data_IF_189644967580
#
_entry.id   IF_189644967580
#
_cell.length_a   1.000
_cell.length_b   1.000
_cell.length_c   1.000
_cell.angle_alpha   90.00
_cell.angle_beta   90.00
_cell.angle_gamma   90.00
#
_symmetry.space_group_name_H-M   'P 1'
#
loop_
_entity.id
_entity.type
_entity.pdbx_description
1 polymer ?
#
# COMPACT_ATOMS: atom_id res chain seq x y z
N UNK A 1 9.85 46.77 -30.33
CA UNK A 1 9.04 46.51 -28.81
C UNK A 1 8.13 44.86 -29.51
N UNK A 2 7.53 44.93 -30.20
CA UNK A 2 6.24 43.75 -30.20
C UNK A 2 6.96 42.74 -29.73
N UNK A 3 8.14 41.89 -30.43
CA UNK A 3 8.67 40.90 -30.85
C UNK A 3 9.00 40.51 -29.20
N UNK A 4 9.79 41.50 -28.23
CA UNK A 4 9.97 41.31 -26.99
C UNK A 4 8.76 41.12 -25.84
N UNK A 5 7.66 41.28 -26.51
CA UNK A 5 6.03 41.19 -25.51
C UNK A 5 5.99 39.75 -25.92
N UNK A 6 6.22 39.66 -27.46
CA UNK A 6 5.93 38.24 -27.57
C UNK A 6 6.37 36.78 -26.78
N UNK A 7 7.87 37.44 -27.02
CA UNK A 7 8.89 36.53 -26.34
C UNK A 7 8.21 36.32 -24.68
N UNK A 8 8.55 37.61 -24.13
CA UNK A 8 7.82 37.44 -22.77
C UNK A 8 6.44 36.54 -22.73
N UNK A 9 5.41 36.24 -23.23
CA UNK A 9 4.57 35.48 -23.27
C UNK A 9 4.89 34.39 -23.74
N UNK A 10 5.55 34.05 -24.57
CA UNK A 10 6.07 32.67 -24.89
C UNK A 10 6.72 31.81 -23.60
N UNK A 11 7.35 32.37 -22.97
CA UNK A 11 8.07 32.02 -21.26
C UNK A 11 7.06 31.83 -20.44
N UNK A 12 6.31 32.73 -20.58
CA UNK A 12 5.27 32.97 -19.36
C UNK A 12 4.02 31.40 -19.95
N UNK A 13 4.23 31.36 -21.00
CA UNK A 13 3.05 30.27 -21.30
C UNK A 13 3.79 28.76 -21.27
N UNK A 14 5.24 28.43 -21.81
CA UNK A 14 5.73 27.56 -21.25
C UNK A 14 5.93 26.93 -19.59
N UNK A 15 6.22 28.00 -18.60
CA UNK A 15 5.78 27.78 -17.49
C UNK A 15 4.65 27.81 -16.37
N UNK A 16 3.56 28.02 -17.26
CA UNK A 16 2.29 27.81 -17.03
C UNK A 16 1.82 26.39 -17.69
N UNK A 17 2.76 26.04 -18.65
CA UNK A 17 2.33 24.32 -19.15
C UNK A 17 2.79 23.56 -17.89
N UNK A 18 4.19 23.85 -18.11
CA UNK A 18 5.05 23.13 -17.27
C UNK A 18 4.45 22.75 -15.45
N UNK A 19 3.79 24.16 -15.25
CA UNK A 19 3.12 23.87 -13.59
C UNK A 19 1.97 23.36 -13.61
N UNK A 20 1.12 23.37 -14.81
CA UNK A 20 -0.33 22.52 -15.23
C UNK A 20 0.15 20.89 -14.97
N UNK A 21 1.16 20.48 -15.60
CA UNK A 21 1.74 18.82 -15.71
C UNK A 21 2.40 18.77 -14.49
N UNK A 22 2.97 18.89 -13.76
CA UNK A 22 3.45 18.88 -12.42
C UNK A 22 2.19 18.62 -11.33
N UNK A 23 0.99 19.91 -11.43
CA UNK A 23 -0.23 19.51 -10.54
C UNK A 23 -0.93 18.67 -11.19
N UNK A 24 -1.25 18.29 -12.62
CA UNK A 24 -2.06 17.04 -13.12
C UNK A 24 -0.78 15.65 -12.85
N UNK A 25 0.27 15.54 -12.60
CA UNK A 25 0.70 14.39 -12.14
C UNK A 25 0.57 14.69 -10.33
N UNK A 26 0.93 15.32 -9.67
CA UNK A 26 0.05 15.35 -8.15
C UNK A 26 -0.56 14.92 -7.86
N UNK A 27 -1.76 15.31 -8.57
CA UNK A 27 -3.70 15.22 -8.48
C UNK A 27 -3.67 13.53 -8.55
N UNK A 28 -3.10 13.05 -9.76
CA UNK A 28 -3.12 11.41 -10.08
C UNK A 28 -2.58 10.94 -9.05
N UNK A 29 -0.87 11.14 -8.45
CA UNK A 29 -0.63 10.42 -6.97
C UNK A 29 -1.42 10.43 -6.41
N UNK A 30 -2.32 11.53 -5.81
CA UNK A 30 -3.40 11.55 -4.71
C UNK A 30 -4.60 10.88 -5.29
N UNK A 31 -4.97 10.64 -6.40
CA UNK A 31 -6.35 9.85 -6.92
C UNK A 31 -5.65 8.48 -6.46
N UNK A 32 -5.08 8.15 -7.23
CA UNK A 32 -4.21 6.81 -6.91
C UNK A 32 -4.12 6.43 -5.46
N UNK A 33 -3.32 7.33 -4.60
CA UNK A 33 -3.42 6.93 -3.32
C UNK A 33 -4.69 6.35 -2.36
N UNK A 34 -5.44 7.38 -2.64
CA UNK A 34 -6.74 7.21 -2.28
C UNK A 34 -7.55 6.31 -2.83
N UNK A 35 -7.47 5.24 -4.19
CA UNK A 35 -8.01 4.13 -4.46
C UNK A 35 -7.82 3.36 -4.11
N UNK A 36 -6.22 2.86 -3.68
CA UNK A 36 -5.49 2.32 -2.88
C UNK A 36 -6.13 2.21 -1.54
N UNK A 37 -6.76 2.85 -0.76
CA UNK A 37 -7.44 2.70 0.65
C UNK A 37 -9.12 2.20 -0.15
N UNK A 38 -9.52 2.45 -0.95
CA UNK A 38 -11.09 2.03 -1.54
C UNK A 38 -11.43 0.80 -1.69
N UNK A 39 -10.21 0.41 -1.93
CA UNK A 39 -9.88 -1.42 -2.26
C UNK A 39 -10.22 -2.61 -0.69
N UNK A 40 -9.97 -1.49 0.07
CA UNK A 40 -10.37 -1.40 1.84
C UNK A 40 -11.85 -2.11 2.24
N UNK A 41 -12.56 -1.03 1.60
CA UNK A 41 -13.62 -1.79 2.01
C UNK A 41 -14.64 -0.26 2.54
N UNK A 42 -14.16 1.47 2.63
CA UNK A 42 -14.84 2.09 3.23
C UNK A 42 -15.13 3.11 2.56
N UNK A 43 -15.38 3.40 1.15
CA UNK A 43 -15.88 3.69 0.10
C UNK A 43 -16.90 3.82 -0.27
N UNK A 44 -18.18 4.57 -0.66
CA UNK A 44 -18.97 4.67 -1.53
C UNK A 44 -19.22 4.55 -2.73
N UNK A 45 -19.92 4.03 -3.45
CA UNK A 45 -19.99 3.33 -4.90
C UNK A 45 -19.63 5.05 -5.68
N UNK A 46 -20.32 5.85 -5.06
CA UNK A 46 -20.45 7.27 -5.97
C UNK A 46 -18.83 8.01 -5.88
N UNK A 47 -18.17 7.54 -4.69
CA UNK A 47 -16.94 8.19 -4.60
C UNK A 47 -16.00 7.40 -5.27
N UNK A 48 -16.00 6.01 -5.38
CA UNK A 48 -15.17 5.57 -6.80
C UNK A 48 -15.87 5.79 -8.31
N UNK A 49 -16.61 6.22 -8.39
CA UNK A 49 -17.00 6.41 -9.91
C UNK A 49 -16.18 8.37 -10.26
N UNK A 50 -16.01 8.89 -9.14
CA UNK A 50 -15.52 9.95 -9.03
C UNK A 50 -14.22 9.98 -8.83
N UNK A 51 -13.29 9.17 -8.43
CA UNK A 51 -12.09 8.96 -8.85
C UNK A 51 -11.05 8.13 -9.45
N UNK A 52 -12.32 7.27 -10.33
CA UNK A 52 -12.12 6.97 -11.73
C UNK A 52 -12.18 7.88 -13.05
N UNK A 53 -12.98 8.47 -12.64
CA UNK A 53 -13.87 9.83 -14.22
C UNK A 53 -12.25 10.54 -13.79
N UNK A 54 -11.88 11.52 -12.56
CA UNK A 54 -10.63 11.57 -12.57
C UNK A 54 -9.28 11.32 -12.58
N UNK A 55 -9.05 10.34 -12.38
CA UNK A 55 -7.98 9.39 -13.11
C UNK A 55 -8.11 10.18 -14.46
N UNK A 56 -9.00 9.20 -15.33
CA UNK A 56 -9.26 9.41 -16.68
C UNK A 56 -8.84 10.51 -17.48
N UNK A 57 -9.39 11.63 -16.83
CA UNK A 57 -9.69 13.00 -16.82
C UNK A 57 -8.05 13.94 -17.03
N UNK A 58 -7.68 13.14 -15.84
CA UNK A 58 -6.07 13.56 -16.10
C UNK A 58 -5.06 12.98 -16.80
N UNK A 59 -5.47 12.00 -16.95
CA UNK A 59 -4.24 11.27 -18.11
C UNK A 59 -4.71 11.78 -19.32
N UNK A 60 -6.19 11.92 -20.12
CA UNK A 60 -6.01 12.63 -21.18
C UNK A 60 -5.86 14.06 -21.28
N UNK A 61 -5.70 14.89 -19.99
CA UNK A 61 -4.70 16.36 -20.10
C UNK A 61 -3.22 15.98 -19.99
N UNK A 62 -2.63 14.87 -19.81
CA UNK A 62 -1.29 14.88 -19.52
C UNK A 62 -0.84 14.54 -21.07
N UNK A 63 -1.57 13.54 -21.76
CA UNK A 63 -1.35 12.79 -22.86
C UNK A 63 -1.64 13.80 -23.99
N UNK A 64 -2.61 15.32 -23.75
CA UNK A 64 -2.77 16.14 -24.64
C UNK A 64 -1.70 16.61 -26.06
N UNK A 65 -1.83 16.12 -27.09
CA UNK A 65 -1.32 15.80 -27.80
C UNK A 65 -1.00 17.80 -28.27
N UNK A 66 -2.25 18.26 -28.10
CA UNK A 66 -2.26 19.73 -28.28
C UNK A 66 -0.88 20.36 -27.00
N UNK A 67 -0.47 20.45 -26.06
CA UNK A 67 0.10 20.91 -25.15
C UNK A 67 1.35 20.39 -25.66
N UNK A 68 1.95 19.24 -26.32
CA UNK A 68 3.40 18.69 -26.47
C UNK A 68 3.58 20.09 -28.11
N UNK A 69 1.75 19.90 -28.96
CA UNK A 69 1.81 21.06 -30.05
C UNK A 69 2.70 22.25 -29.80
N UNK A 70 1.91 23.00 -28.54
CA UNK A 70 1.93 24.01 -27.95
C UNK A 70 3.58 24.03 -27.74
N UNK A 71 4.34 23.21 -26.94
CA UNK A 71 5.92 23.15 -26.74
C UNK A 71 6.56 23.51 -28.00
N UNK A 72 6.43 22.39 -29.27
CA UNK A 72 6.56 22.36 -29.94
C UNK A 72 6.91 23.25 -30.96
N UNK A 73 5.76 24.64 -31.13
CA UNK A 73 5.33 25.85 -31.51
C UNK A 73 6.71 26.79 -31.06
N UNK A 74 6.17 26.44 -29.65
CA UNK A 74 7.39 27.70 -28.69
C UNK A 74 8.81 27.20 -28.61
N UNK A 75 9.22 26.22 -29.14
CA UNK A 75 10.71 25.40 -29.66
C UNK A 75 11.53 25.55 -31.23
N UNK A 76 10.34 25.59 -32.10
CA UNK A 76 10.91 25.96 -33.29
C UNK A 76 11.21 27.70 -33.32
N UNK A 77 11.39 28.67 -32.09
CA UNK A 77 11.45 29.72 -33.06
C UNK A 77 13.07 30.27 -32.10
N UNK A 78 14.06 29.19 -32.75
CA UNK A 78 15.51 30.70 -33.15
C UNK A 78 15.14 31.39 -33.99
N UNK A 79 14.63 31.48 -35.36
CA UNK A 79 14.58 32.44 -36.60
C UNK A 79 13.24 33.05 -36.75
N UNK A 80 13.16 34.63 -36.33
CA UNK A 80 12.16 35.41 -36.82
C UNK A 80 11.78 35.68 -37.82
N UNK A 81 12.23 34.42 -39.37
CA UNK A 81 12.26 34.96 -40.48
C UNK A 81 10.77 34.31 -40.95
N UNK A 82 10.67 33.17 -40.10
CA UNK A 82 10.00 32.09 -40.68
C UNK A 82 8.17 31.65 -40.68
N UNK A 83 7.63 33.07 -39.65
CA UNK A 83 6.46 33.09 -39.46
C UNK A 83 5.91 33.73 -40.12
N UNK A 84 4.65 33.08 -41.22
CA UNK A 84 4.10 34.09 -41.93
C UNK A 84 3.21 34.86 -41.49
N UNK A 85 2.95 34.78 -39.77
CA UNK A 85 2.43 35.53 -39.31
C UNK A 85 2.80 36.54 -38.62
N UNK A 86 1.76 38.11 -38.10
CA UNK A 86 2.35 38.65 -37.98
C UNK A 86 2.01 38.90 -36.46
N UNK A 87 3.06 39.59 -35.33
CA UNK A 87 3.21 39.81 -34.24
C UNK A 87 1.78 39.72 -33.22
N UNK A 88 1.22 40.52 -33.85
CA UNK A 88 -0.50 40.95 -33.17
C UNK A 88 -1.11 39.70 -33.28
N UNK A 89 -0.61 38.27 -34.50
CA UNK A 89 -1.89 37.46 -34.78
C UNK A 89 -1.51 35.98 -33.54
N UNK A 90 0.05 36.40 -33.10
CA UNK A 90 1.23 35.71 -31.79
C UNK A 90 0.65 36.18 -31.12
N UNK A 91 0.63 37.30 -30.74
CA UNK A 91 0.36 37.60 -29.47
C UNK A 91 -1.36 37.08 -29.17
N UNK A 92 -2.55 37.08 -29.75
CA UNK A 92 -4.10 36.87 -29.67
C UNK A 92 -3.62 35.19 -29.46
N UNK A 93 -2.96 34.65 -30.24
CA UNK A 93 -3.20 32.57 -30.38
C UNK A 93 -2.32 32.43 -28.82
N UNK A 94 -0.96 32.90 -28.57
CA UNK A 94 -0.29 33.00 -26.93
C UNK A 94 -1.79 33.27 -25.97
N UNK A 95 -2.50 34.30 -26.19
CA UNK A 95 -3.91 34.97 -25.47
C UNK A 95 -4.61 33.72 -24.77
N UNK A 96 -5.00 33.02 -26.12
CA UNK A 96 -5.93 31.75 -25.95
C UNK A 96 -5.43 30.67 -25.46
N UNK A 97 -3.71 30.33 -25.67
CA UNK A 97 -3.30 29.25 -25.11
C UNK A 97 -3.17 29.48 -23.51
N UNK A 98 -3.21 30.74 -23.11
CA UNK A 98 -3.17 30.69 -21.40
C UNK A 98 -4.30 31.00 -21.07
N UNK A 99 -5.49 31.40 -21.69
CA UNK A 99 -6.93 31.12 -21.23
C UNK A 99 -7.04 29.56 -20.77
N UNK A 100 -6.65 29.40 -21.85
CA UNK A 100 -6.89 27.32 -21.71
C UNK A 100 -6.19 27.06 -20.16
N UNK A 101 -4.76 27.11 -20.25
CA UNK A 101 -4.21 26.77 -19.12
C UNK A 101 -5.21 26.94 -18.03
N UNK A 102 -5.04 28.17 -17.82
CA UNK A 102 -5.41 29.09 -16.81
C UNK A 102 -6.79 28.17 -16.44
N UNK A 103 -7.93 27.77 -17.62
CA UNK A 103 -8.90 26.93 -16.84
C UNK A 103 -8.36 26.17 -16.10
N UNK A 104 -7.04 25.06 -17.56
CA UNK A 104 -7.11 23.82 -16.19
C UNK A 104 -6.39 24.00 -15.15
N UNK A 105 -5.73 24.71 -14.90
CA UNK A 105 -5.66 24.97 -13.14
C UNK A 105 -6.44 25.29 -12.16
N UNK A 106 -8.32 25.77 -12.96
CA UNK A 106 -8.82 26.10 -12.02
C UNK A 106 -9.92 24.96 -11.43
N UNK A 107 -9.92 23.61 -12.34
CA UNK A 107 -10.15 22.56 -12.68
C UNK A 107 -9.36 21.53 -11.66
N UNK A 108 -8.02 21.67 -11.96
CA UNK A 108 -7.00 21.25 -10.35
C UNK A 108 -7.22 21.65 -8.99
N UNK A 109 -7.49 22.99 -9.16
CA UNK A 109 -8.19 23.91 -7.77
C UNK A 109 -9.07 22.67 -7.23
N UNK A 110 -9.88 22.73 -7.98
CA UNK A 110 -11.31 22.19 -7.94
C UNK A 110 -11.11 20.68 -7.23
N UNK A 111 -10.46 20.11 -8.03
CA UNK A 111 -9.82 18.48 -8.02
C UNK A 111 -9.34 18.52 -6.54
N UNK A 112 -8.44 19.21 -6.30
CA UNK A 112 -7.76 19.29 -5.29
C UNK A 112 -8.40 19.33 -3.93
N UNK A 113 -9.48 20.61 -3.82
CA UNK A 113 -10.63 20.75 -2.86
C UNK A 113 -11.72 19.50 -2.64
N UNK A 114 -11.80 18.82 -3.64
CA UNK A 114 -12.65 17.65 -3.80
C UNK A 114 -11.49 16.69 -2.92
N UNK A 115 -10.74 16.61 -2.84
CA UNK A 115 -10.16 15.56 -2.61
C UNK A 115 -9.10 15.67 -1.22
N UNK A 116 -9.23 16.95 -1.21
CA UNK A 116 -8.91 17.25 0.83
C UNK A 116 -10.32 17.26 1.27
N UNK A 117 -11.51 17.40 0.83
CA UNK A 117 -12.79 16.58 1.61
C UNK A 117 -12.96 15.09 1.80
N UNK A 118 -12.40 14.46 0.83
CA UNK A 118 -12.09 13.39 0.84
C UNK A 118 -11.13 12.77 1.78
N UNK A 119 -9.71 13.30 1.77
CA UNK A 119 -8.82 13.25 2.79
C UNK A 119 -9.21 12.95 4.40
N UNK A 120 -10.10 14.46 4.48
CA UNK A 120 -10.52 14.46 5.62
C UNK A 120 -11.56 13.78 6.03
N UNK A 121 -12.25 12.16 5.40
CA UNK A 121 -12.80 11.38 6.28
C UNK A 121 -11.51 10.38 6.71
N UNK A 122 -10.76 10.20 6.52
CA UNK A 122 -9.56 9.27 6.72
C UNK A 122 -9.16 9.76 7.95
N UNK A 123 -9.31 10.54 9.03
CA UNK A 123 -9.37 10.76 10.10
C UNK A 123 -10.50 9.57 10.90
N UNK A 124 -11.83 9.56 10.47
CA UNK A 124 -12.40 8.65 11.07
C UNK A 124 -11.89 7.47 10.42
N UNK A 125 -11.12 6.70 10.20
CA UNK A 125 -10.55 5.18 9.56
C UNK A 125 -9.18 4.95 10.51
N UNK A 126 -8.62 6.12 10.75
CA UNK A 126 -7.41 5.98 12.08
C UNK A 126 -8.17 6.29 13.03
N UNK A 127 -8.89 6.84 13.38
CA UNK A 127 -9.82 7.26 14.98
C UNK A 127 -10.77 5.87 14.64
N UNK A 128 -11.00 4.88 13.47
CA UNK A 128 -11.56 3.50 13.96
C UNK A 128 -10.54 2.58 14.42
N UNK A 129 -9.52 2.70 13.85
CA UNK A 129 -8.38 2.26 14.22
C UNK A 129 -8.08 2.04 15.68
N UNK A 130 -7.91 3.75 16.16
CA UNK A 130 -7.42 3.87 17.91
C UNK A 130 -9.00 3.92 18.26
N UNK A 131 -10.33 3.98 17.63
CA UNK A 131 -11.75 4.18 18.57
C UNK A 131 -11.19 2.24 19.11
N UNK A 132 -10.88 1.36 17.99
CA UNK A 132 -10.91 -0.18 18.20
C UNK A 132 -9.56 -0.36 19.13
N UNK A 133 -8.57 0.47 19.21
CA UNK A 133 -7.51 0.28 20.08
C UNK A 133 -8.09 0.52 21.13
N UNK A 134 -8.27 2.48 21.51
CA UNK A 134 -9.31 2.46 22.82
C UNK A 134 -10.45 1.49 23.49
N UNK A 135 -11.23 1.23 22.79
CA UNK A 135 -12.07 0.16 23.46
C UNK A 135 -11.67 -1.35 23.73
N UNK A 136 -10.53 -1.87 22.87
CA UNK A 136 -9.47 -2.78 23.50
C UNK A 136 -8.73 -2.92 24.77
N UNK A 137 -8.54 -1.38 24.82
CA UNK A 137 -7.22 -1.01 26.09
C UNK A 137 -8.25 -0.65 27.18
N UNK A 138 -9.25 -0.36 27.20
CA UNK A 138 -10.27 -0.14 28.53
C UNK A 138 -9.99 -0.95 29.36
N UNK A 139 -8.92 -1.27 30.32
CA UNK A 139 -8.67 -1.83 31.64
C UNK A 139 -9.14 -2.74 31.97
N UNK A 140 -8.11 -3.44 32.86
CA UNK A 140 -6.79 -3.28 33.38
C UNK A 140 -5.67 -4.08 33.26
N UNK A 141 -4.53 -3.80 33.11
CA UNK A 141 -3.17 -4.69 33.18
C UNK A 141 -3.05 -4.58 35.05
N UNK A 142 -2.39 -5.84 35.44
CA UNK A 142 -1.94 -5.82 36.45
C UNK A 142 -2.97 -6.84 37.58
N UNK A 143 -2.85 -7.93 37.53
CA UNK A 143 -2.91 -9.09 38.74
C UNK A 143 -4.35 -9.61 39.45
N UNK A 144 -5.66 -9.44 38.61
CA UNK A 144 -6.51 -9.93 38.53
C UNK A 144 -7.10 -10.36 37.49
N UNK A 145 -7.28 -10.31 36.44
CA UNK A 145 -7.88 -10.75 35.44
C UNK A 145 -8.69 -11.72 35.64
N UNK A 146 -9.95 -11.73 35.75
CA UNK A 146 -10.65 -12.61 36.05
C UNK A 146 -10.93 -13.87 34.16
N UNK A 147 -11.24 -15.29 34.44
CA UNK A 147 -11.12 -16.11 33.29
C UNK A 147 -12.05 -15.54 32.42
N UNK A 148 -12.79 -14.54 32.99
CA UNK A 148 -13.56 -13.71 31.90
C UNK A 148 -12.81 -13.07 30.75
N UNK A 149 -11.62 -12.53 31.23
CA UNK A 149 -10.72 -11.17 30.18
C UNK A 149 -9.24 -12.28 30.03
N UNK A 150 -9.12 -13.51 29.57
CA UNK A 150 -8.33 -14.19 28.43
C UNK A 150 -8.53 -14.69 27.49
N UNK A 151 -7.66 -13.62 26.61
CA UNK A 151 -7.56 -13.79 25.67
C UNK A 151 -7.87 -15.40 25.02
N UNK A 152 -8.28 -15.46 23.42
CA UNK A 152 -8.79 -16.86 22.54
C UNK A 152 -7.18 -17.63 23.09
N UNK A 153 -6.00 -16.91 22.54
CA UNK A 153 -4.92 -17.57 22.71
C UNK A 153 -4.35 -17.77 23.95
N UNK A 154 -4.93 -17.63 25.03
CA UNK A 154 -4.91 -18.31 26.63
C UNK A 154 -5.24 -19.37 26.32
N UNK A 155 -6.59 -18.96 26.02
CA UNK A 155 -8.11 -20.00 26.69
C UNK A 155 -7.27 -21.61 25.81
N UNK A 156 -6.84 -21.14 24.40
CA UNK A 156 -5.96 -22.16 23.67
C UNK A 156 -4.70 -23.31 24.25
N UNK A 157 -4.04 -22.40 25.47
CA UNK A 157 -2.92 -22.99 26.09
C UNK A 157 -3.64 -23.84 27.51
N UNK A 158 -4.96 -23.28 27.75
CA UNK A 158 -5.18 -24.00 29.26
C UNK A 158 -6.66 -24.84 28.74
N UNK A 159 -7.00 -25.31 28.30
CA UNK A 159 -8.25 -26.32 27.35
C UNK A 159 -8.16 -27.04 26.55
N UNK A 160 -7.89 -28.47 26.81
CA UNK A 160 -7.58 -29.47 25.39
C UNK A 160 -9.10 -30.19 24.88
N UNK A 161 -10.19 -28.74 24.92
CA UNK A 161 -11.40 -29.25 23.80
C UNK A 161 -10.93 -29.12 22.45
N UNK A 162 -11.24 -30.26 22.35
CA UNK A 162 -11.21 -30.44 20.51
C UNK A 162 -11.57 -29.26 19.39
N UNK A 163 -12.58 -28.40 20.42
CA UNK A 163 -12.93 -26.97 19.14
C UNK A 163 -11.68 -25.94 19.71
N UNK A 164 -11.17 -26.10 20.15
CA UNK A 164 -10.28 -25.00 21.11
C UNK A 164 -8.77 -25.65 20.03
N UNK A 165 -8.45 -26.87 20.08
CA UNK A 165 -7.60 -27.34 18.54
C UNK A 165 -7.56 -27.00 17.54
N UNK A 166 -9.09 -26.77 16.99
CA UNK A 166 -10.04 -26.70 15.53
C UNK A 166 -9.65 -25.47 15.78
N UNK A 167 -9.87 -23.96 16.83
CA UNK A 167 -9.23 -22.70 16.92
C UNK A 167 -7.92 -22.49 16.38
N UNK A 168 -7.21 -23.03 17.12
CA UNK A 168 -5.70 -22.78 16.79
C UNK A 168 -5.04 -23.45 15.59
N UNK A 169 -5.64 -24.57 15.00
CA UNK A 169 -5.36 -24.89 13.84
C UNK A 169 -5.62 -23.64 12.43
N UNK A 170 -6.80 -23.07 13.02
CA UNK A 170 -7.44 -21.80 11.83
C UNK A 170 -6.52 -20.62 12.46
N UNK A 171 -6.17 -20.56 13.19
CA UNK A 171 -4.70 -19.59 13.93
C UNK A 171 -3.77 -20.23 13.22
N UNK A 172 -3.19 -20.84 12.99
CA UNK A 172 -1.93 -21.60 12.72
C UNK A 172 -2.15 -21.28 11.09
N UNK A 173 -3.39 -21.80 10.42
CA UNK A 173 -3.48 -21.91 9.06
C UNK A 173 -3.30 -20.35 8.44
N UNK A 174 -3.87 -19.17 9.32
CA UNK A 174 -4.11 -18.15 8.97
C UNK A 174 -2.54 -17.13 8.93
N UNK A 175 -2.29 -17.67 9.93
CA UNK A 175 -0.83 -17.11 10.17
C UNK A 175 0.20 -17.12 9.61
N UNK A 176 0.38 -18.59 8.94
CA UNK A 176 1.18 -19.40 7.94
C UNK A 176 0.86 -18.77 6.68
N UNK A 177 -0.35 -18.60 5.95
CA UNK A 177 -0.57 -17.88 4.93
C UNK A 177 -0.52 -16.52 4.90
N UNK A 178 -0.75 -15.34 6.01
CA UNK A 178 -0.12 -14.03 6.09
C UNK A 178 0.95 -13.96 6.01
N UNK A 179 2.25 -14.79 6.70
CA UNK A 179 3.73 -15.09 6.26
C UNK A 179 3.99 -15.43 5.32
N UNK A 180 3.54 -15.97 4.59
CA UNK A 180 4.17 -16.11 2.94
C UNK A 180 3.69 -15.26 2.13
N UNK A 181 2.59 -14.31 2.14
CA UNK A 181 2.52 -13.07 1.59
C UNK A 181 3.43 -12.04 2.17
N UNK A 182 3.57 -11.91 3.21
CA UNK A 182 4.78 -10.87 3.64
C UNK A 182 6.27 -11.63 3.33
N UNK A 183 6.45 -12.54 3.28
CA UNK A 183 8.18 -13.47 2.28
C UNK A 183 7.92 -12.85 1.19
N UNK A 184 6.94 -13.25 0.72
CA UNK A 184 6.79 -13.17 -0.92
C UNK A 184 6.53 -11.65 -1.49
N UNK A 185 6.04 -10.57 -0.66
CA UNK A 185 6.39 -9.65 -0.99
C UNK A 185 7.35 -8.72 -0.81
N UNK A 186 8.23 -9.43 0.32
CA UNK A 186 10.03 -8.84 0.69
C UNK A 186 10.98 -9.34 -0.50
N UNK A 187 10.50 -10.68 -0.86
CA UNK A 187 11.25 -11.18 -1.75
C UNK A 187 11.07 -10.71 -3.44
N UNK A 188 10.23 -9.95 -3.75
CA UNK A 188 9.33 -9.45 -4.83
C UNK A 188 10.08 -7.38 -5.03
N UNK A 189 10.08 -7.17 -3.39
CA UNK A 189 10.39 -5.68 -3.50
C UNK A 189 12.06 -5.39 -3.45
N UNK A 190 12.75 -6.55 -2.89
CA UNK A 190 14.15 -6.93 -2.92
C UNK A 190 14.87 -6.32 -4.08
N UNK A 191 14.80 -7.11 -5.02
CA UNK A 191 15.61 -6.29 -6.50
C UNK A 191 15.54 -4.81 -6.34
N UNK A 192 13.91 -4.08 -6.27
CA UNK A 192 13.86 -3.09 -6.72
C UNK A 192 14.43 -2.54 -5.72
N UNK A 193 14.60 -2.74 -4.61
CA UNK A 193 15.65 -1.76 -3.46
C UNK A 193 16.87 -2.53 -3.77
N UNK A 194 17.77 -1.62 -4.66
CA UNK A 194 18.87 -1.81 -4.89
C UNK A 194 20.03 -1.89 -3.89
N UNK A 195 19.27 -0.84 -2.25
CA UNK A 195 20.42 -0.69 -1.12
C UNK A 195 20.06 -1.93 -0.21
N UNK A 196 21.17 -2.72 -0.13
CA UNK A 196 21.16 -3.75 1.24
C UNK A 196 20.84 -2.94 3.00
N UNK A 197 20.97 -1.39 2.94
CA UNK A 197 20.41 -0.68 3.94
C UNK A 197 18.74 -0.43 4.11
N UNK A 198 18.09 0.03 3.09
CA UNK A 198 17.36 -0.11 2.49
C UNK A 198 16.13 -1.16 2.99
N UNK A 199 16.48 -2.40 2.35
CA UNK A 199 15.62 -3.44 2.70
C UNK A 199 15.38 -3.51 4.26
N UNK A 200 16.90 -3.38 5.05
CA UNK A 200 16.80 -3.09 6.29
C UNK A 200 15.80 -2.39 6.90
N UNK A 201 15.81 -1.23 6.35
CA UNK A 201 14.92 0.06 7.01
C UNK A 201 13.63 -0.82 6.53
N UNK A 202 13.33 -1.32 5.72
CA UNK A 202 11.61 -1.80 5.56
C UNK A 202 11.38 -2.83 6.52
N UNK A 203 12.31 -3.44 6.60
CA UNK A 203 11.99 -4.32 8.03
C UNK A 203 11.97 -4.13 9.18
N UNK A 204 13.03 -2.70 9.38
CA UNK A 204 12.83 -2.10 10.66
C UNK A 204 11.32 -1.36 10.98
N UNK A 205 10.67 -1.49 9.77
CA UNK A 205 9.84 0.08 9.60
C UNK A 205 8.33 -1.50 10.31
N UNK A 206 8.48 -2.65 9.25
CA UNK A 206 8.10 -3.58 9.52
C UNK A 206 7.40 -4.17 11.08
N UNK A 207 8.80 -4.53 11.18
CA UNK A 207 8.64 -4.91 12.89
C UNK A 207 8.52 -3.66 13.94
N UNK A 208 9.06 -2.10 13.58
CA UNK A 208 8.15 -1.23 14.72
C UNK A 208 6.59 -1.20 14.26
N UNK A 209 5.70 -0.90 13.41
CA UNK A 209 4.68 -0.99 12.98
C UNK A 209 3.42 -2.18 14.01
N UNK A 210 4.42 -2.98 13.94
CA UNK A 210 3.55 -4.58 14.32
C UNK A 210 3.93 -4.49 15.30
N UNK A 211 5.13 -4.10 16.33
CA UNK A 211 5.42 -4.11 17.55
C UNK A 211 4.50 -2.75 18.05
N UNK A 212 4.65 -1.66 17.39
CA UNK A 212 3.78 -0.38 18.16
C UNK A 212 2.24 -0.47 18.02
N UNK A 213 1.67 -1.81 17.81
CA UNK A 213 0.37 -2.07 17.31
C UNK A 213 -0.39 -3.18 17.98
N UNK A 214 1.17 -3.80 18.90
CA UNK A 214 1.14 -5.09 19.86
C UNK A 214 0.33 -4.20 21.27
N UNK A 215 -1.21 -4.67 21.47
CA UNK A 215 -2.01 -4.33 22.60
C UNK A 215 -1.59 -4.72 23.93
N UNK A 216 -1.34 -6.03 23.89
CA UNK A 216 -0.28 -6.27 25.01
C UNK A 216 1.34 -6.61 25.28
N UNK A 217 1.66 -6.76 26.54
CA UNK A 217 3.17 -6.82 26.07
C UNK A 217 3.42 -8.35 25.87
N UNK A 218 2.69 -9.73 25.57
CA UNK A 218 2.68 -11.05 24.69
C UNK A 218 1.99 -11.36 24.13
N UNK A 219 1.88 -10.24 23.03
CA UNK A 219 1.24 -10.91 21.69
C UNK A 219 1.66 -11.68 21.00
N UNK A 220 0.97 -13.04 20.65
CA UNK A 220 1.73 -13.93 20.34
C UNK A 220 1.69 -13.80 18.99
N UNK A 221 0.71 -13.09 18.24
CA UNK A 221 0.74 -13.09 17.16
C UNK A 221 1.48 -12.20 16.21
N UNK A 222 1.91 -11.18 16.84
CA UNK A 222 2.53 -10.19 16.67
C UNK A 222 4.19 -10.75 16.79
N UNK A 223 3.98 -11.05 18.05
CA UNK A 223 5.69 -11.96 18.11
C UNK A 223 6.06 -12.96 17.25
N UNK A 224 5.05 -13.90 16.58
CA UNK A 224 5.31 -14.89 15.64
C UNK A 224 6.05 -14.20 14.23
N UNK A 225 4.83 -12.86 13.71
CA UNK A 225 5.27 -12.18 12.56
C UNK A 225 6.78 -11.53 12.63
N UNK A 226 6.63 -10.98 14.09
CA UNK A 226 8.23 -10.49 14.19
C UNK A 226 9.61 -11.40 14.44
N UNK A 227 9.04 -12.82 14.17
CA UNK A 227 9.98 -13.92 14.21
C UNK A 227 9.99 -14.24 12.53
N UNK A 228 9.01 -14.14 11.96
CA UNK A 228 9.11 -14.75 10.41
C UNK A 228 10.10 -13.31 9.74
N UNK A 229 9.75 -11.67 10.08
CA UNK A 229 10.10 -11.04 9.26
C UNK A 229 12.41 -11.25 10.15
N UNK A 230 12.34 -11.79 10.77
CA UNK A 230 13.68 -12.28 11.33
C UNK A 230 14.16 -13.81 10.83
N UNK A 231 13.64 -14.35 10.49
CA UNK A 231 13.48 -15.62 9.48
C UNK A 231 14.16 -15.39 8.29
N UNK A 232 13.12 -14.13 7.77
CA UNK A 232 13.70 -13.59 6.28
C UNK A 232 15.42 -12.72 6.01
N UNK A 233 15.11 -12.09 7.01
CA UNK A 233 16.79 -11.34 7.38
C UNK A 233 17.64 -11.45 7.42
N UNK A 234 17.54 -13.24 8.29
CA UNK A 234 18.66 -14.31 8.44
C UNK A 234 19.50 -15.15 7.42
N UNK A 235 18.33 -15.23 6.71
CA UNK A 235 17.83 -16.43 5.74
C UNK A 235 18.61 -15.13 4.09
N UNK A 236 17.99 -14.08 3.97
CA UNK A 236 19.05 -13.16 2.90
C UNK A 236 20.64 -13.12 3.37
N UNK A 237 20.81 -12.97 4.66
CA UNK A 237 22.37 -13.14 5.26
C UNK A 237 22.96 -14.18 5.18
N UNK A 238 22.52 -15.23 5.11
CA UNK A 238 23.36 -16.38 4.83
C UNK A 238 23.28 -16.39 3.16
N UNK A 239 22.21 -16.00 2.45
CA UNK A 239 22.66 -16.29 1.22
C UNK A 239 23.06 -15.22 0.58
N UNK A 240 23.69 -14.01 0.88
CA UNK A 240 23.97 -12.73 1.04
C UNK A 240 25.74 -12.98 0.68
N UNK A 241 25.96 -14.04 1.74
CA UNK A 241 27.11 -14.12 1.84
C UNK A 241 28.14 -14.67 0.52
N UNK A 242 26.91 -15.71 -0.37
CA UNK A 242 27.49 -16.36 -1.25
C UNK A 242 27.10 -15.84 -2.75
N UNK A 243 27.26 -14.45 -2.63
CA UNK A 243 26.75 -13.87 -4.18
C UNK A 243 27.37 -11.98 -4.33
N UNK A 244 28.50 -12.30 -4.31
CA UNK A 244 29.31 -10.56 -4.07
C UNK A 244 29.17 -10.27 -5.54
N UNK A 245 28.13 -10.14 -6.36
CA UNK A 245 27.68 -9.71 -7.60
C UNK A 245 27.14 -8.46 -7.31
N UNK A 246 27.79 -7.23 -7.93
CA UNK A 246 27.55 -6.05 -8.20
C UNK A 246 26.23 -6.04 -9.33
N UNK A 247 25.23 -6.32 -8.91
CA UNK A 247 23.73 -5.72 -10.15
C UNK A 247 23.89 -4.05 -10.00
N UNK A 248 23.76 -3.90 -11.17
CA UNK A 248 23.53 -2.42 -11.76
C UNK A 248 22.42 -2.30 -11.82
N UNK A 249 21.67 -2.05 -10.87
CA UNK A 249 20.53 -1.51 -10.84
C UNK A 249 20.05 -0.77 -12.37
N UNK A 250 18.98 -1.45 -12.62
CA UNK A 250 18.28 -0.49 -13.83
C UNK A 250 17.28 -0.05 -13.34
N UNK A 251 17.12 1.71 -13.52
CA UNK A 251 16.28 2.32 -13.26
C UNK A 251 14.84 1.99 -13.51
N UNK A 252 14.44 1.92 -11.92
CA UNK A 252 13.02 1.34 -12.13
C UNK A 252 11.65 2.72 -12.22
N UNK A 253 10.96 1.96 -13.29
CA UNK A 253 9.67 2.64 -13.30
C UNK A 253 9.07 3.56 -11.55
N UNK A 254 9.50 4.93 -11.70
CA UNK A 254 8.60 5.97 -10.60
C UNK A 254 7.32 4.91 -10.32
N UNK A 255 6.27 4.48 -10.68
CA UNK A 255 5.47 3.68 -10.65
C UNK A 255 5.68 2.85 -9.66
N UNK A 256 5.84 1.50 -10.62
CA UNK A 256 6.75 0.76 -9.24
C UNK A 256 6.86 0.86 -8.59
N UNK A 257 7.78 1.67 -7.65
CA UNK A 257 8.41 2.20 -6.95
C UNK A 257 7.88 2.24 -5.45
N UNK A 258 6.59 3.49 -6.32
CA UNK A 258 5.31 3.76 -5.71
C UNK A 258 4.12 2.91 -5.01
N UNK A 259 3.85 1.86 -5.96
CA UNK A 259 3.25 0.41 -5.74
C UNK A 259 3.70 -0.42 -4.59
N UNK A 260 5.66 -0.52 -4.67
CA UNK A 260 5.89 -1.47 -3.72
C UNK A 260 5.98 -0.48 -2.34
N UNK A 261 6.57 0.45 -2.29
CA UNK A 261 6.50 1.64 -1.09
C UNK A 261 4.93 1.27 -0.03
N UNK A 262 4.27 1.39 -0.42
CA UNK A 262 2.92 2.14 0.73
C UNK A 262 1.46 0.98 0.55
N UNK A 263 1.57 0.48 -1.14
CA UNK A 263 0.09 -0.50 -0.99
C UNK A 263 0.01 -1.61 -0.52
N UNK A 264 1.14 -2.54 -0.90
CA UNK A 264 0.78 -3.96 -0.74
C UNK A 264 1.20 -4.40 1.05
N UNK A 265 2.04 -4.01 1.53
CA UNK A 265 2.77 -4.00 2.63
C UNK A 265 1.59 -3.53 3.55
N UNK A 266 1.13 -2.45 3.55
CA UNK A 266 -0.15 -2.22 4.41
C UNK A 266 -1.12 -2.95 4.47
N UNK A 267 -1.60 -3.06 3.15
CA UNK A 267 -2.32 -4.47 3.09
C UNK A 267 -2.27 -5.81 4.02
N UNK A 268 -1.03 -6.49 3.61
CA UNK A 268 -0.69 -7.34 4.66
C UNK A 268 -0.46 -7.40 6.27
N UNK A 269 -0.01 -5.76 6.44
CA UNK A 269 0.09 -5.42 7.97
C UNK A 269 -1.32 -5.65 8.50
N UNK A 270 -2.31 -4.94 7.79
CA UNK A 270 -3.42 -4.80 8.28
C UNK A 270 -4.41 -6.25 8.73
N UNK A 271 -3.95 -7.39 7.75
CA UNK A 271 -4.33 -8.24 7.92
C UNK A 271 -3.69 -9.18 9.14
N UNK A 272 -1.98 -9.03 9.33
CA UNK A 272 -1.47 -9.19 10.42
C UNK A 272 -2.20 -8.82 11.89
N UNK A 273 -2.71 -7.30 12.09
CA UNK A 273 -3.57 -6.68 13.20
C UNK A 273 -4.89 -7.61 13.45
N UNK A 274 -5.50 -7.73 11.84
CA UNK A 274 -7.26 -8.64 12.13
C UNK A 274 -6.65 -9.79 12.63
N UNK A 275 -5.75 -10.52 12.77
CA UNK A 275 -5.60 -12.15 12.98
C UNK A 275 -5.44 -11.29 14.65
N UNK A 276 -4.29 -10.59 14.82
CA UNK A 276 -4.17 -10.24 16.50
C UNK A 276 -5.38 -9.66 17.45
N UNK A 277 -6.19 -9.11 16.32
CA UNK A 277 -7.04 -8.29 17.39
C UNK A 277 -8.20 -9.28 17.71
N UNK A 278 -8.83 -10.53 16.53
CA UNK A 278 -9.84 -11.38 16.36
C UNK A 278 -9.03 -12.41 17.40
N UNK A 279 -8.10 -12.84 18.10
CA UNK A 279 -7.54 -13.96 18.67
C UNK A 279 -7.14 -13.20 20.07
N UNK A 280 -6.56 -11.99 20.52
CA UNK A 280 -6.73 -11.03 21.30
C UNK A 280 -7.77 -10.65 22.08
N UNK A 281 -8.28 -9.63 21.16
CA UNK A 281 -9.95 -9.79 21.79
C UNK A 281 -11.28 -10.35 20.96
N UNK A 282 -11.13 -11.50 21.27
CA UNK A 282 -12.72 -11.95 20.59
C UNK A 282 -13.99 -11.09 21.00
N UNK A 283 -14.39 -10.75 20.21
CA UNK A 283 -15.76 -10.16 20.47
C UNK A 283 -16.97 -10.60 21.20
N UNK A 284 -16.70 -11.14 21.95
CA UNK A 284 -17.30 -12.92 22.20
C UNK A 284 -17.35 -12.93 23.95
N UNK A 285 -18.24 -13.09 24.70
CA UNK A 285 -17.98 -13.20 26.57
C UNK A 285 -17.49 -14.66 26.10
N UNK A 286 -16.73 -14.74 26.63
CA UNK A 286 -15.75 -15.97 26.93
C UNK A 286 -16.82 -17.02 27.82
N UNK A 287 -17.88 -16.73 28.63
CA UNK A 287 -19.09 -17.63 29.29
C UNK A 287 -19.51 -18.77 28.22
N UNK A 288 -19.78 -18.42 26.90
CA UNK A 288 -20.19 -19.58 26.33
C UNK A 288 -18.75 -20.29 25.27
N UNK A 289 -19.06 -21.01 26.42
CA UNK A 289 -17.94 -22.20 25.82
C UNK A 289 -18.61 -23.75 25.38
N UNK A 290 -19.88 -23.05 24.81
CA UNK A 290 -20.66 -23.99 23.57
C UNK A 290 -19.74 -24.67 22.74
N UNK A 291 -19.81 -25.89 22.09
CA UNK A 291 -19.10 -26.37 21.06
C UNK A 291 -19.47 -25.85 19.95
N UNK A 292 -21.14 -25.60 19.79
CA UNK A 292 -21.46 -24.90 18.10
C UNK A 292 -21.20 -23.35 18.10
N UNK A 293 -20.90 -22.75 18.87
CA UNK A 293 -20.46 -21.65 19.10
C UNK A 293 -19.38 -21.59 18.88
N UNK A 294 -18.44 -22.05 19.13
CA UNK A 294 -16.79 -22.13 18.70
C UNK A 294 -16.99 -22.80 17.30
N UNK A 295 -17.54 -23.72 16.82
CA UNK A 295 -17.49 -24.05 15.24
C UNK A 295 -18.32 -23.53 14.09
N UNK A 296 -18.90 -22.32 15.12
CA UNK A 296 -19.49 -21.19 14.12
C UNK A 296 -18.68 -20.13 14.13
N UNK A 297 -17.42 -20.02 14.79
CA UNK A 297 -16.65 -19.01 15.22
C UNK A 297 -15.72 -19.54 14.16
N UNK A 298 -15.11 -21.04 14.01
CA UNK A 298 -14.77 -21.16 13.24
C UNK A 298 -14.95 -20.90 11.40
N UNK A 299 -15.78 -20.97 11.34
CA UNK A 299 -16.37 -21.08 9.87
C UNK A 299 -16.61 -18.94 9.75
N UNK A 300 -16.79 -18.39 10.74
CA UNK A 300 -16.87 -17.20 10.23
C UNK A 300 -15.41 -16.48 10.37
N UNK A 301 -14.25 -16.96 11.31
CA UNK A 301 -13.29 -16.27 10.91
C UNK A 301 -12.72 -16.98 8.98
N UNK A 302 -12.61 -18.25 8.65
CA UNK A 302 -12.30 -18.61 7.70
C UNK A 302 -12.84 -18.18 6.55
N UNK A 303 -14.37 -18.20 6.98
CA UNK A 303 -15.33 -17.66 5.37
C UNK A 303 -15.68 -16.42 5.13
N UNK A 304 -15.42 -15.62 6.32
CA UNK A 304 -16.45 -13.95 6.65
C UNK A 304 -15.27 -13.36 6.76
N UNK A 305 -14.33 -13.13 7.59
CA UNK A 305 -13.09 -12.56 7.93
C UNK A 305 -12.19 -12.29 6.86
N UNK A 306 -11.68 -13.25 6.71
CA UNK A 306 -10.53 -13.51 6.06
C UNK A 306 -10.55 -14.02 4.47
N UNK A 307 -11.58 -15.07 4.43
CA UNK A 307 -11.55 -15.62 2.58
C UNK A 307 -11.12 -13.96 1.91
N UNK A 308 -12.12 -13.24 1.91
CA UNK A 308 -12.02 -11.85 1.14
C UNK A 308 -11.06 -11.02 0.89
N UNK A 309 -10.45 -10.80 2.08
CA UNK A 309 -9.19 -10.16 2.75
C UNK A 309 -7.76 -11.06 1.84
N UNK A 310 -7.86 -12.05 2.15
CA UNK A 310 -6.50 -12.75 1.63
C UNK A 310 -6.77 -12.63 0.16
N UNK A 311 -7.64 -13.28 -0.80
CA UNK A 311 -8.35 -13.60 -1.84
C UNK A 311 -8.19 -11.86 -2.59
N UNK A 312 -8.00 -10.88 -1.78
CA UNK A 312 -7.23 -9.11 -2.68
C UNK A 312 -5.66 -9.47 -2.44
N UNK A 313 -5.25 -9.58 -0.97
CA UNK A 313 -3.71 -9.42 -1.06
C UNK A 313 -3.23 -10.63 -2.01
N UNK A 314 -4.11 -11.98 -2.46
CA UNK A 314 -3.66 -12.70 -3.45
C UNK A 314 -3.66 -11.94 -4.86
N UNK A 315 -4.82 -11.36 -4.79
CA UNK A 315 -4.71 -10.81 -6.15
C UNK A 315 -3.25 -9.45 -6.56
N UNK A 316 -3.83 -8.62 -5.54
CA UNK A 316 -2.79 -7.43 -5.83
C UNK A 316 -1.07 -7.93 -5.77
N UNK A 317 -0.98 -9.27 -4.92
CA UNK A 317 0.55 -10.12 -5.12
C UNK A 317 0.75 -10.50 -6.60
N UNK A 318 -0.10 -11.28 -7.10
CA UNK A 318 -0.14 -11.54 -8.81
C UNK A 318 0.07 -10.48 -9.84
N UNK A 319 -0.26 -9.19 -9.23
CA UNK A 319 -0.97 -8.13 -9.95
C UNK A 319 0.62 -7.48 -10.27
N UNK A 320 1.38 -7.82 -9.17
CA UNK A 320 3.14 -6.68 -8.54
C UNK A 320 3.82 -7.87 -9.29
N UNK A 321 3.23 -9.32 -9.11
CA UNK A 321 4.47 -10.21 -9.82
C UNK A 321 4.31 -10.01 -11.37
N UNK A 322 3.15 -10.09 -11.70
CA UNK A 322 3.22 -10.06 -13.52
C UNK A 322 4.08 -8.38 -13.97
N UNK A 323 3.88 -7.53 -12.91
CA UNK A 323 4.28 -6.31 -13.72
C UNK A 323 6.24 -6.46 -13.64
N UNK A 324 6.31 -7.48 -12.49
CA UNK A 324 7.85 -7.56 -12.08
C UNK A 324 8.43 -8.80 -13.22
N UNK A 325 7.70 -9.57 -13.26
CA UNK A 325 8.09 -10.78 -14.12
C UNK A 325 8.15 -10.21 -15.90
N UNK A 326 7.90 -9.37 -16.31
CA UNK A 326 8.29 -8.53 -17.51
C UNK A 326 9.79 -8.20 -17.94
N UNK A 327 10.54 -8.16 -16.18
CA UNK A 327 11.89 -7.36 -16.36
C UNK A 327 13.10 -8.06 -16.68
N UNK A 328 12.64 -9.98 -16.60
CA UNK A 328 13.77 -10.88 -16.76
C UNK A 328 14.55 -11.16 -15.65
N UNK A 329 13.51 -11.90 -14.72
CA UNK A 329 14.10 -12.22 -12.75
C UNK A 329 14.03 -13.66 -12.90
N UNK A 330 15.37 -13.68 -12.15
CA UNK A 330 15.91 -14.74 -12.56
C UNK A 330 15.40 -16.06 -11.48
N UNK A 331 14.78 -17.09 -11.82
CA UNK A 331 14.02 -17.87 -10.94
C UNK A 331 14.18 -18.94 -10.08
N UNK A 332 15.75 -19.45 -10.80
CA UNK A 332 16.14 -20.76 -9.64
C UNK A 332 16.65 -21.04 -8.14
N UNK A 333 17.24 -19.13 -7.79
CA UNK A 333 17.61 -18.92 -6.93
C UNK A 333 16.32 -18.60 -5.81
N UNK A 334 15.17 -18.15 -6.09
CA UNK A 334 14.11 -17.90 -5.62
C UNK A 334 13.14 -19.11 -5.00
N UNK A 335 13.33 -19.98 -5.67
CA UNK A 335 12.81 -21.39 -5.19
C UNK A 335 13.64 -22.14 -3.82
N UNK A 336 14.94 -22.13 -3.91
CA UNK A 336 15.86 -22.47 -2.67
C UNK A 336 15.46 -21.92 -1.68
N UNK A 337 15.51 -20.35 -1.14
CA UNK A 337 15.12 -19.72 -0.72
C UNK A 337 13.41 -19.46 -0.18
N UNK A 338 12.98 -19.76 -0.88
CA UNK A 338 11.05 -19.57 -0.73
C UNK A 338 11.15 -21.31 0.14
N UNK A 339 11.51 -22.46 -0.47
CA UNK A 339 11.62 -23.14 0.85
C UNK A 339 11.86 -23.50 1.81
N UNK A 340 13.32 -22.77 1.99
CA UNK A 340 13.55 -22.96 3.32
C UNK A 340 12.96 -21.97 4.09
N UNK A 341 12.72 -20.52 3.38
CA UNK A 341 11.39 -19.80 4.24
C UNK A 341 10.04 -20.33 4.50
N UNK A 342 9.39 -21.52 3.77
CA UNK A 342 8.44 -22.14 4.22
C UNK A 342 8.07 -22.70 5.36
N UNK A 343 9.41 -23.47 5.64
CA UNK A 343 9.94 -24.59 6.51
C UNK A 343 9.83 -24.00 7.97
N UNK A 344 10.84 -22.85 7.57
CA UNK A 344 11.03 -21.83 8.86
C UNK A 344 9.41 -20.87 9.51
N UNK A 345 9.09 -20.82 8.27
CA UNK A 345 7.57 -19.89 8.53
C UNK A 345 6.40 -21.17 9.58
N UNK A 346 6.47 -22.22 8.89
CA UNK A 346 5.39 -23.51 9.48
C UNK A 346 5.92 -23.74 10.99
N UNK A 347 7.19 -23.79 10.82
CA UNK A 347 7.83 -24.13 12.49
C UNK A 347 7.80 -22.77 13.42
N UNK A 348 7.73 -21.66 13.11
CA UNK A 348 7.38 -20.76 13.63
C UNK A 348 5.51 -20.55 14.48
N UNK A 349 5.06 -20.91 13.55
CA UNK A 349 3.71 -21.08 13.74
C UNK A 349 3.05 -22.37 14.38
N UNK A 350 4.34 -23.40 14.01
CA UNK A 350 3.53 -24.48 14.94
C UNK A 350 4.27 -24.04 16.50
N UNK A 351 5.08 -23.33 16.73
CA UNK A 351 5.30 -23.31 18.27
C UNK A 351 5.09 -22.29 18.79
N UNK A 352 3.78 -21.56 18.67
CA UNK A 352 3.22 -20.10 18.59
C UNK A 352 2.44 -20.31 20.22
N UNK A 353 1.82 -21.91 20.82
CA UNK A 353 0.88 -22.26 21.46
C UNK A 353 1.36 -23.55 22.21
#
# INVERSE_FOLDING_TARGET
MEYIHVRALELELDNLISEDEVSSLRILRRVRQLKDFEDRGSVEEGEVEFLETTEKELRRSIDNPFKANIRKSLQREQHPKEFGKSPRDRIVELGIFKEIIENAKREHAAINLALDKYENKFPKYVEWVQELVKHSVKAPAANDRAKEQMSLVEWMRWTSKTTFDALKTVLIDLGIQISKFLVDYLMLVRPVISERKAISVTLHEVKTLLRCQSVEENSVVINAFVSVVQLFDETLEKAAIRYDGKREGKEIDFRLKLKIEYGLLHLIALEVLRLEFQFSYPDMPMMVTNEWFLANQLIHYREYVFKNKLNNVRAKMNELKKELSNEGYDSAMKGHLHKLLDVGIQDIWYNIL
#
